data_IF_687962892831
#
_entry.id   IF_687962892831
#
_cell.length_a   1.000
_cell.length_b   1.000
_cell.length_c   1.000
_cell.angle_alpha   90.00
_cell.angle_beta   90.00
_cell.angle_gamma   90.00
#
_symmetry.space_group_name_H-M   'P 1'
#
loop_
_entity.id
_entity.type
_entity.pdbx_description
1 polymer ?
#
# COMPACT_ATOMS: atom_id res chain seq x y z
N UNK A 1 -16.95 -5.97 -26.79
CA UNK A 1 -16.81 -4.85 -26.04
C UNK A 1 -15.82 -4.10 -25.95
N UNK A 2 -15.96 -3.26 -26.84
CA UNK A 2 -14.84 -2.05 -26.62
C UNK A 2 -14.60 -1.17 -25.71
N UNK A 3 -13.69 -1.16 -25.14
CA UNK A 3 -13.41 -0.50 -23.71
C UNK A 3 -12.69 0.53 -24.20
N UNK A 4 -13.55 2.35 -24.00
CA UNK A 4 -12.87 3.24 -24.15
C UNK A 4 -12.86 3.77 -22.56
N UNK A 5 -11.21 4.49 -22.88
CA UNK A 5 -10.59 4.90 -21.78
C UNK A 5 -9.75 6.03 -22.15
N UNK A 6 -9.38 7.29 -20.72
CA UNK A 6 -8.41 8.05 -21.16
C UNK A 6 -7.21 7.63 -20.10
N UNK A 7 -5.85 8.54 -20.80
CA UNK A 7 -4.73 8.24 -19.40
C UNK A 7 -4.79 9.21 -18.90
N UNK A 8 -5.15 9.41 -17.57
CA UNK A 8 -4.75 10.27 -16.71
C UNK A 8 -4.01 10.05 -15.60
N UNK A 9 -3.22 10.38 -15.39
CA UNK A 9 -1.79 10.37 -14.23
C UNK A 9 -1.50 9.28 -13.91
N UNK A 10 -1.57 8.29 -15.42
CA UNK A 10 -0.66 7.46 -15.76
C UNK A 10 -1.69 6.28 -15.22
N UNK A 11 -2.94 6.19 -15.30
CA UNK A 11 -4.01 5.24 -14.87
C UNK A 11 -4.78 5.63 -15.92
N UNK A 12 -5.23 4.11 -16.05
CA UNK A 12 -6.97 4.07 -16.79
C UNK A 12 -7.97 4.51 -16.59
N UNK A 13 -8.52 5.70 -17.10
CA UNK A 13 -9.83 6.03 -16.87
C UNK A 13 -11.17 5.86 -17.81
N UNK A 14 -11.69 5.03 -17.34
CA UNK A 14 -12.66 4.05 -18.43
C UNK A 14 -13.61 4.84 -18.84
N UNK A 15 -14.22 5.26 -19.83
CA UNK A 15 -15.81 6.00 -20.42
C UNK A 15 -16.34 5.47 -19.19
N UNK A 16 -17.13 6.80 -18.70
CA UNK A 16 -18.45 6.48 -18.13
C UNK A 16 -19.67 6.25 -18.49
N UNK A 17 -20.86 5.54 -17.89
CA UNK A 17 -21.65 4.45 -18.66
C UNK A 17 -22.61 5.17 -18.98
N UNK A 18 -22.58 7.37 -18.55
CA UNK A 18 -23.28 7.98 -18.94
C UNK A 18 -22.85 9.70 -19.14
N UNK A 19 -23.17 9.98 -20.17
CA UNK A 19 -22.15 11.30 -20.99
C UNK A 19 -23.00 12.49 -20.93
N UNK A 20 -22.60 13.77 -20.73
CA UNK A 20 -23.71 15.07 -20.68
C UNK A 20 -23.18 15.64 -22.05
N UNK A 21 -24.21 15.49 -22.74
CA UNK A 21 -23.82 16.39 -24.21
C UNK A 21 -24.79 17.67 -24.85
N UNK A 22 -24.27 18.67 -25.40
CA UNK A 22 -25.24 19.40 -25.88
C UNK A 22 -26.93 19.34 -26.10
N UNK A 23 -26.93 18.34 -26.71
CA UNK A 23 -27.73 17.31 -26.96
C UNK A 23 -28.37 16.77 -26.05
N UNK A 24 -28.13 16.45 -24.50
CA UNK A 24 -28.54 16.12 -23.55
C UNK A 24 -27.75 14.66 -22.98
N UNK A 25 -28.26 14.34 -22.23
CA UNK A 25 -28.17 13.03 -21.69
C UNK A 25 -28.04 11.68 -22.43
N UNK A 26 -26.67 11.49 -22.73
CA UNK A 26 -26.45 10.13 -23.63
C UNK A 26 -25.99 9.08 -22.44
N UNK A 27 -26.87 8.08 -22.43
CA UNK A 27 -26.43 6.47 -22.02
C UNK A 27 -25.69 5.17 -23.18
N UNK A 28 -25.31 4.94 -22.50
CA UNK A 28 -24.07 3.84 -22.97
C UNK A 28 -23.45 4.54 -24.52
N UNK A 29 -22.50 5.91 -23.91
CA UNK A 29 -21.79 6.54 -25.41
C UNK A 29 -21.34 5.48 -26.26
N UNK A 30 -21.74 5.64 -27.57
CA UNK A 30 -20.60 5.01 -28.72
C UNK A 30 -19.43 5.66 -29.17
N UNK A 31 -18.64 4.87 -29.77
CA UNK A 31 -17.41 5.56 -30.19
C UNK A 31 -17.55 6.86 -30.72
N UNK A 32 -18.17 7.08 -31.47
CA UNK A 32 -18.55 8.76 -31.94
C UNK A 32 -18.51 9.72 -31.25
N UNK A 33 -19.03 9.52 -29.80
CA UNK A 33 -19.41 10.55 -29.10
C UNK A 33 -18.13 10.82 -27.66
N UNK A 34 -17.60 9.21 -28.06
CA UNK A 34 -16.32 9.26 -26.53
C UNK A 34 -14.98 9.56 -27.61
N UNK A 35 -14.78 9.13 -28.58
CA UNK A 35 -13.69 9.92 -29.36
C UNK A 35 -13.39 11.76 -29.77
N UNK A 36 -14.44 12.33 -30.03
CA UNK A 36 -14.31 13.88 -29.65
C UNK A 36 -14.12 14.20 -28.15
N UNK A 37 -14.79 13.53 -27.11
CA UNK A 37 -14.68 14.06 -25.78
C UNK A 37 -12.81 13.36 -25.07
N UNK A 38 -12.38 12.63 -26.23
CA UNK A 38 -10.54 12.73 -25.80
C UNK A 38 -10.28 10.70 -25.26
N UNK A 39 -11.73 10.04 -25.79
CA UNK A 39 -11.42 8.67 -25.32
C UNK A 39 -11.30 8.02 -25.90
N UNK A 40 -9.87 7.16 -25.67
CA UNK A 40 -9.39 6.12 -26.86
C UNK A 40 -9.52 4.71 -26.62
N UNK A 41 -9.51 3.71 -27.78
CA UNK A 41 -10.10 2.50 -27.83
C UNK A 41 -8.70 1.84 -26.59
N UNK A 42 -8.97 0.69 -25.86
CA UNK A 42 -8.11 0.15 -25.35
C UNK A 42 -8.55 -1.37 -25.78
N UNK A 43 -6.99 -1.80 -25.94
CA UNK A 43 -6.64 -2.63 -26.40
C UNK A 43 -4.82 -3.26 -25.11
N UNK A 44 -5.56 -4.72 -25.16
CA UNK A 44 -5.22 -5.62 -24.07
C UNK A 44 -4.02 -6.41 -24.35
N UNK A 45 -2.97 -6.31 -24.53
CA UNK A 45 -2.39 -7.28 -25.27
C UNK A 45 -2.21 -8.61 -24.11
N UNK A 46 -1.76 -9.97 -24.42
CA UNK A 46 -1.70 -11.09 -24.13
C UNK A 46 -1.55 -11.07 -22.63
N UNK A 47 -1.59 -11.24 -21.45
CA UNK A 47 -1.56 -11.75 -20.46
C UNK A 47 -0.52 -12.39 -20.43
N UNK A 48 1.16 -12.43 -19.58
CA UNK A 48 1.75 -13.68 -19.42
C UNK A 48 1.31 -14.96 -18.77
N UNK A 49 1.71 -16.05 -19.34
CA UNK A 49 1.31 -17.27 -18.22
C UNK A 49 1.86 -17.19 -16.52
N UNK A 50 0.97 -17.67 -16.34
CA UNK A 50 1.40 -17.69 -14.45
C UNK A 50 2.65 -19.01 -15.02
N UNK A 51 3.99 -18.47 -14.22
CA UNK A 51 5.34 -18.97 -14.31
C UNK A 51 5.56 -19.37 -12.62
N UNK A 52 6.56 -20.67 -12.04
CA UNK A 52 6.87 -21.08 -11.11
C UNK A 52 8.44 -20.92 -11.31
N UNK A 53 9.11 -20.31 -10.81
CA UNK A 53 8.54 -19.33 -9.99
C UNK A 53 7.54 -18.18 -9.93
N UNK A 54 6.79 -17.50 -9.18
CA UNK A 54 5.53 -16.94 -9.81
C UNK A 54 6.38 -15.75 -10.07
N UNK A 55 5.79 -14.78 -11.18
CA UNK A 55 7.05 -13.55 -11.69
C UNK A 55 5.57 -12.66 -11.17
N UNK A 56 6.07 -11.30 -11.35
CA UNK A 56 5.08 -10.19 -11.16
C UNK A 56 4.85 -9.52 -12.18
N UNK A 57 3.76 -8.88 -12.55
CA UNK A 57 3.50 -8.06 -13.88
C UNK A 57 2.59 -7.01 -13.32
N UNK A 58 3.15 -5.87 -13.71
CA UNK A 58 2.39 -4.50 -13.74
C UNK A 58 1.79 -4.44 -15.06
N UNK A 59 0.56 -3.68 -15.26
CA UNK A 59 0.13 -3.15 -16.01
C UNK A 59 0.90 -1.59 -16.75
N UNK A 60 1.36 -1.68 -17.82
CA UNK A 60 1.33 -0.69 -18.82
C UNK A 60 1.05 0.24 -19.53
N UNK A 61 0.82 1.12 -19.95
CA UNK A 61 -0.40 2.08 -20.51
C UNK A 61 0.73 2.89 -21.05
N UNK A 62 0.30 2.24 -22.32
CA UNK A 62 1.09 3.17 -23.69
C UNK A 62 -0.14 3.79 -24.38
N UNK A 63 0.13 5.15 -24.73
CA UNK A 63 -0.95 6.06 -25.06
C UNK A 63 -0.24 6.32 -26.61
N UNK A 64 -1.46 5.72 -27.66
CA UNK A 64 -1.04 5.81 -29.21
C UNK A 64 -2.19 6.66 -29.75
N UNK A 65 -1.75 7.11 -31.23
CA UNK A 65 -2.29 8.37 -31.16
C UNK A 65 -4.29 8.22 -31.39
N UNK A 66 -4.59 6.66 -31.72
CA UNK A 66 -6.05 5.94 -31.84
C UNK A 66 -6.56 5.47 -30.56
N UNK A 67 -5.74 4.97 -29.93
CA UNK A 67 -5.25 3.61 -29.36
C UNK A 67 -4.72 3.72 -27.75
N UNK A 68 -4.93 3.20 -26.85
CA UNK A 68 -4.42 2.80 -25.49
C UNK A 68 -3.94 1.52 -25.68
N UNK A 69 -2.57 0.83 -25.38
CA UNK A 69 -2.15 -0.12 -25.26
C UNK A 69 -1.95 -0.38 -23.81
N UNK A 70 -2.62 -1.94 -23.67
CA UNK A 70 -2.44 -2.13 -21.82
C UNK A 70 -1.18 -3.31 -22.31
N UNK A 71 -0.14 -2.91 -21.58
CA UNK A 71 1.07 -4.13 -21.98
C UNK A 71 1.17 -4.78 -20.46
N UNK A 72 2.43 -5.81 -20.42
CA UNK A 72 2.61 -6.03 -19.11
C UNK A 72 4.29 -5.76 -18.84
N UNK A 73 4.70 -5.21 -17.80
CA UNK A 73 6.18 -5.59 -17.37
C UNK A 73 6.69 -6.08 -16.08
N UNK A 74 6.87 -7.16 -16.34
CA UNK A 74 8.23 -7.52 -15.21
C UNK A 74 8.20 -7.02 -14.19
N UNK A 75 7.77 -6.90 -13.10
CA UNK A 75 8.38 -6.19 -11.86
C UNK A 75 8.86 -6.66 -10.58
N UNK A 76 10.07 -6.69 -10.24
CA UNK A 76 10.28 -7.41 -9.01
C UNK A 76 9.92 -6.89 -7.85
N UNK A 77 8.73 -7.05 -6.77
CA UNK A 77 8.17 -6.24 -6.06
C UNK A 77 9.54 -6.15 -5.34
N UNK A 78 9.85 -4.75 -4.88
CA UNK A 78 10.37 -4.84 -3.90
C UNK A 78 10.45 -5.37 -2.62
N UNK A 79 11.35 -6.18 -2.07
CA UNK A 79 11.34 -6.96 -0.88
C UNK A 79 10.77 -6.02 0.15
N UNK A 80 9.74 -6.48 0.63
CA UNK A 80 9.46 -6.06 2.17
C UNK A 80 10.32 -5.95 2.76
N UNK A 81 10.56 -5.03 3.28
CA UNK A 81 11.60 -4.61 4.23
C UNK A 81 11.14 -5.14 5.57
N UNK A 82 11.12 -6.37 5.67
CA UNK A 82 11.22 -7.00 7.13
C UNK A 82 12.05 -6.63 8.18
N UNK A 83 11.41 -5.90 8.55
CA UNK A 83 11.80 -4.94 9.90
C UNK A 83 12.92 -5.69 10.13
N UNK A 84 13.81 -4.71 10.07
CA UNK A 84 15.24 -5.29 11.01
C UNK A 84 14.63 -6.04 12.33
N UNK A 85 15.09 -6.97 13.30
CA UNK A 85 15.13 -7.53 14.29
C UNK A 85 15.26 -5.93 15.37
N UNK A 86 16.19 -4.94 15.11
CA UNK A 86 16.57 -4.12 15.85
C UNK A 86 14.99 -3.50 15.97
N UNK A 87 14.05 -3.21 14.27
CA UNK A 87 12.93 -2.78 14.45
C UNK A 87 11.98 -3.39 15.07
N UNK A 88 11.63 -4.43 15.23
CA UNK A 88 10.89 -5.29 15.40
C UNK A 88 11.11 -5.34 17.23
N UNK A 89 12.28 -4.85 17.58
CA UNK A 89 12.63 -5.32 19.39
C UNK A 89 11.99 -3.70 19.63
N UNK A 90 12.05 -2.43 18.94
CA UNK A 90 11.81 -1.66 19.19
C UNK A 90 10.52 -1.08 19.44
N UNK A 91 10.12 -1.47 18.14
CA UNK A 91 8.33 -1.72 18.27
C UNK A 91 7.70 -2.68 19.14
N UNK A 92 8.52 -3.74 19.96
CA UNK A 92 7.80 -4.64 21.34
C UNK A 92 8.36 -3.69 22.35
N UNK A 93 8.68 -3.08 22.41
CA UNK A 93 9.32 -2.37 23.56
C UNK A 93 8.58 -0.88 23.54
N UNK A 94 7.87 -0.61 22.63
CA UNK A 94 7.04 0.47 22.75
C UNK A 94 5.46 -0.08 22.52
N UNK A 95 5.33 -1.50 22.71
CA UNK A 95 4.03 -1.97 23.03
C UNK A 95 4.12 -2.88 24.52
N UNK A 96 5.16 -2.83 24.79
CA UNK A 96 4.86 -4.15 25.78
C UNK A 96 5.59 -3.76 27.20
N UNK A 97 6.90 -2.74 26.79
CA UNK A 97 7.93 -2.18 28.24
C UNK A 97 7.58 -1.00 28.49
N UNK A 98 7.27 -0.03 27.58
CA UNK A 98 6.64 1.79 27.83
C UNK A 98 5.75 1.76 28.67
N UNK A 99 4.87 0.95 28.65
CA UNK A 99 3.86 0.95 30.29
C UNK A 99 4.08 1.08 30.94
N UNK A 100 5.54 -0.22 31.17
CA UNK A 100 5.82 0.26 32.78
C UNK A 100 7.07 1.52 33.11
N UNK A 101 7.46 2.02 32.02
CA UNK A 101 8.20 2.87 32.11
C UNK A 101 7.26 4.11 32.62
N UNK A 102 5.73 4.08 31.98
CA UNK A 102 5.26 5.33 31.63
C UNK A 102 4.76 5.36 33.77
N UNK A 103 4.15 3.99 33.95
CA UNK A 103 4.03 3.78 35.60
C UNK A 103 4.99 4.41 36.20
N UNK A 104 6.33 3.55 36.36
CA UNK A 104 7.31 3.95 37.07
C UNK A 104 7.21 5.47 37.14
N UNK A 105 7.37 6.44 35.75
CA UNK A 105 7.34 8.25 36.40
C UNK A 105 6.14 8.61 36.76
N UNK A 106 5.07 8.12 36.80
CA UNK A 106 4.10 8.10 37.73
C UNK A 106 3.64 8.26 38.95
N UNK A 107 4.79 6.67 39.51
CA UNK A 107 4.65 6.89 40.58
C UNK A 107 5.59 7.92 41.11
N UNK A 108 6.66 7.82 40.51
CA UNK A 108 8.12 8.74 41.39
C UNK A 108 7.59 9.94 41.12
N UNK A 109 6.25 10.79 40.34
CA UNK A 109 6.32 12.12 40.38
C UNK A 109 4.83 11.84 41.94
N UNK A 110 4.17 11.20 42.35
CA UNK A 110 3.19 11.02 43.26
C UNK A 110 4.18 10.57 44.48
N UNK A 111 5.52 10.20 44.45
CA UNK A 111 6.31 10.37 45.55
C UNK A 111 6.29 8.85 46.04
N UNK A 112 5.50 7.78 45.39
CA UNK A 112 5.50 6.29 45.74
C UNK A 112 6.60 5.61 45.26
N UNK A 113 7.80 5.63 46.20
CA UNK A 113 9.16 5.38 45.69
C UNK A 113 9.23 3.39 45.78
N UNK A 114 8.63 3.18 46.82
CA UNK A 114 8.21 1.74 46.53
C UNK A 114 7.77 0.65 45.59
N UNK A 115 6.93 1.13 44.72
CA UNK A 115 6.14 1.05 43.90
C UNK A 115 6.58 1.36 42.47
N UNK A 116 7.26 2.77 42.03
CA UNK A 116 8.20 2.90 41.50
C UNK A 116 9.36 2.17 40.96
N UNK A 117 10.13 1.90 42.47
CA UNK A 117 11.14 0.68 42.17
C UNK A 117 10.65 -1.27 41.15
N UNK A 118 9.23 -1.21 41.97
CA UNK A 118 8.94 -2.19 41.33
C UNK A 118 8.26 -2.26 39.91
N UNK A 119 7.53 -1.43 39.55
CA UNK A 119 8.02 -1.13 37.89
C UNK A 119 9.25 -0.64 37.18
N UNK A 120 9.77 0.05 38.02
CA UNK A 120 11.59 0.14 37.12
C UNK A 120 12.17 -1.62 37.26
N UNK A 121 11.75 -2.60 37.99
CA UNK A 121 11.78 -3.64 38.12
C UNK A 121 11.38 -4.84 36.93
N UNK A 122 10.07 -4.17 36.72
CA UNK A 122 9.20 -5.06 35.78
C UNK A 122 9.60 -4.29 33.89
N UNK A 123 9.26 -2.94 34.73
CA UNK A 123 10.35 -2.79 32.93
C UNK A 123 11.85 -3.06 32.46
N UNK A 124 12.37 -3.42 33.52
CA UNK A 124 13.99 -3.93 32.99
C UNK A 124 13.77 -5.25 32.54
N UNK A 125 12.97 -6.60 33.35
CA UNK A 125 12.49 -7.81 33.29
C UNK A 125 11.88 -7.75 32.08
N UNK A 126 10.97 -7.17 31.41
CA UNK A 126 10.31 -6.95 30.28
C UNK A 126 11.33 -7.03 28.78
N UNK A 127 12.02 -5.45 29.39
CA UNK A 127 13.39 -5.47 28.28
C UNK A 127 14.08 -6.65 28.06
N UNK A 128 14.74 -7.52 29.02
CA UNK A 128 15.31 -8.35 28.54
C UNK A 128 15.18 -9.48 28.05
N UNK A 129 13.47 -9.84 28.10
CA UNK A 129 12.92 -11.06 27.42
C UNK A 129 12.76 -10.63 26.62
N UNK A 130 11.90 -9.22 25.96
CA UNK A 130 12.15 -8.73 24.30
C UNK A 130 13.62 -8.85 23.71
N UNK A 131 14.74 -8.26 24.34
CA UNK A 131 15.93 -8.86 23.52
C UNK A 131 16.30 -10.49 23.33
N UNK A 132 15.77 -11.28 24.58
CA UNK A 132 15.86 -12.59 24.17
C UNK A 132 15.10 -13.18 23.13
N UNK A 133 13.86 -12.25 22.42
CA UNK A 133 13.18 -12.89 21.71
C UNK A 133 13.71 -11.99 20.57
N UNK A 134 14.74 -10.75 20.27
CA UNK A 134 14.90 -10.19 19.22
C UNK A 134 16.27 -9.88 19.66
N UNK A 135 17.19 -10.55 19.40
CA UNK A 135 18.22 -9.95 20.09
C UNK A 135 19.49 -9.54 19.07
N UNK A 136 20.10 -8.47 19.39
CA UNK A 136 21.67 -7.90 18.72
C UNK A 136 21.85 -8.53 17.92
N UNK A 137 21.72 -8.71 16.66
CA UNK A 137 22.72 -9.68 15.51
C UNK A 137 24.20 -9.02 15.99
#
# INVERSE_FOLDING_TARGET
MNNYAKLIDGRLKYAPTTIRTADGLVCNPRPDKLIPLGYKEVIFDEQPEPSDPPKHYREVYTEEDDRIRVGWEEYAPEPELMANPEQLREAAYRAEADQYLMAYEGYLAEGKILEADEQKALYLAKKAEIRERFPDK
#
